data_IF_157433712833
#
_entry.id   IF_157433712833
#
_cell.length_a   1.000
_cell.length_b   1.000
_cell.length_c   1.000
_cell.angle_alpha   90.00
_cell.angle_beta   90.00
_cell.angle_gamma   90.00
#
_symmetry.space_group_name_H-M   'P 1'
#
loop_
_entity.id
_entity.type
_entity.pdbx_description
1 polymer ?
#
# COMPACT_ATOMS: atom_id res chain seq x y z
N UNK A 1 -38.98 5.21 -2.08
CA UNK A 1 -38.19 4.17 -2.12
C UNK A 1 -37.29 4.71 -3.69
N UNK A 2 -36.35 5.54 -3.66
CA UNK A 2 -35.59 5.70 -4.86
C UNK A 2 -35.14 4.30 -6.28
N UNK A 3 -35.23 4.21 -6.67
CA UNK A 3 -35.02 3.45 -7.91
C UNK A 3 -33.43 3.83 -8.78
N UNK A 4 -32.45 2.66 -8.53
CA UNK A 4 -31.42 3.30 -9.15
C UNK A 4 -30.89 1.82 -9.95
N UNK A 5 -29.99 1.96 -10.68
CA UNK A 5 -29.32 0.95 -11.47
C UNK A 5 -28.37 0.09 -10.29
N UNK A 6 -27.20 1.07 -9.54
CA UNK A 6 -26.24 0.90 -9.20
C UNK A 6 -26.17 1.71 -8.19
N UNK A 7 -26.05 0.84 -6.81
CA UNK A 7 -25.25 1.77 -5.63
C UNK A 7 -24.04 0.89 -4.94
N UNK A 8 -22.72 2.11 -4.45
CA UNK A 8 -21.39 1.59 -4.65
C UNK A 8 -21.45 2.60 -2.70
N UNK A 9 -21.17 1.60 -2.21
CA UNK A 9 -20.99 1.88 -1.27
C UNK A 9 -19.14 1.50 -0.30
N UNK A 10 -18.83 3.14 0.13
CA UNK A 10 -17.84 3.69 0.11
C UNK A 10 -16.82 3.86 -1.39
N UNK A 11 -16.09 5.17 -1.12
CA UNK A 11 -15.75 5.96 -2.51
C UNK A 11 -13.99 6.00 -2.15
N UNK A 12 -13.25 4.09 -1.71
CA UNK A 12 -12.04 4.06 -2.00
C UNK A 12 -11.87 4.02 -3.62
N UNK A 13 -10.79 3.86 -3.95
CA UNK A 13 -10.07 3.99 -5.01
C UNK A 13 -11.07 3.44 -6.18
N UNK A 14 -11.46 2.28 -6.22
CA UNK A 14 -12.02 1.57 -6.79
C UNK A 14 -13.47 1.93 -7.55
N UNK A 15 -14.16 2.22 -6.20
CA UNK A 15 -16.03 3.17 -6.53
C UNK A 15 -16.13 4.51 -7.29
N UNK A 16 -15.12 5.63 -7.31
CA UNK A 16 -15.00 6.60 -8.15
C UNK A 16 -14.86 6.05 -9.51
N UNK A 17 -13.66 5.69 -10.33
CA UNK A 17 -13.99 5.15 -11.42
C UNK A 17 -15.09 4.46 -12.32
N UNK A 18 -15.21 3.41 -11.27
CA UNK A 18 -16.30 2.79 -11.46
C UNK A 18 -17.48 3.19 -11.68
N UNK A 19 -18.09 4.30 -10.72
CA UNK A 19 -19.11 4.84 -10.57
C UNK A 19 -19.06 5.71 -11.82
N UNK A 20 -18.25 6.37 -12.05
CA UNK A 20 -18.08 7.24 -13.05
C UNK A 20 -18.60 6.50 -14.31
N UNK A 21 -17.76 5.16 -14.57
CA UNK A 21 -18.07 4.79 -15.72
C UNK A 21 -19.24 4.11 -16.00
N UNK A 22 -20.04 3.45 -15.11
CA UNK A 22 -21.42 3.00 -14.95
C UNK A 22 -22.38 4.05 -15.62
N UNK A 23 -22.06 5.27 -14.74
CA UNK A 23 -22.71 7.04 -15.46
C UNK A 23 -22.75 6.88 -16.80
N UNK A 24 -21.62 7.19 -16.93
CA UNK A 24 -21.20 7.58 -18.76
C UNK A 24 -22.07 6.65 -19.43
N UNK A 25 -22.34 5.19 -19.35
CA UNK A 25 -22.84 4.45 -19.72
C UNK A 25 -24.91 4.39 -19.62
N UNK A 26 -24.80 5.19 -19.24
CA UNK A 26 -25.74 5.48 -18.38
C UNK A 26 -27.25 4.75 -17.70
N UNK A 27 -26.34 4.46 -16.74
CA UNK A 27 -27.05 4.00 -15.66
C UNK A 27 -27.24 5.00 -15.05
N UNK A 28 -27.95 4.92 -14.02
CA UNK A 28 -28.40 5.77 -12.48
C UNK A 28 -27.77 5.19 -11.24
N UNK A 29 -26.49 5.67 -11.20
CA UNK A 29 -26.08 5.70 -9.96
C UNK A 29 -25.76 6.28 -8.57
N UNK A 30 -25.97 6.08 -7.85
CA UNK A 30 -25.71 6.37 -6.20
C UNK A 30 -24.40 5.65 -5.76
N UNK A 31 -23.40 6.64 -5.25
CA UNK A 31 -22.24 6.63 -4.51
C UNK A 31 -22.55 6.99 -3.05
N UNK A 32 -22.22 6.16 -2.30
CA UNK A 32 -22.20 6.51 -0.54
C UNK A 32 -21.06 6.48 -0.10
N UNK A 33 -21.20 7.46 0.76
CA UNK A 33 -19.46 7.39 1.44
C UNK A 33 -19.76 7.82 3.06
N UNK A 34 -19.50 7.10 3.81
CA UNK A 34 -19.66 7.72 4.88
C UNK A 34 -18.85 8.48 6.17
N UNK A 35 -18.11 8.85 5.30
CA UNK A 35 -16.57 9.38 5.84
C UNK A 35 -16.00 10.45 4.66
N UNK A 36 -14.69 10.81 4.94
CA UNK A 36 -14.01 11.48 3.49
C UNK A 36 -14.52 11.03 2.30
N UNK A 37 -14.42 11.36 1.05
CA UNK A 37 -14.38 11.06 0.08
C UNK A 37 -12.70 10.59 -0.37
N UNK A 38 -12.61 9.57 -1.46
CA UNK A 38 -11.06 9.15 -1.49
C UNK A 38 -10.72 8.07 -0.77
N UNK A 39 -11.33 7.50 -0.14
CA UNK A 39 -11.18 6.46 1.28
C UNK A 39 -9.76 6.77 2.12
N UNK A 40 -9.27 5.72 2.34
CA UNK A 40 -7.86 5.66 3.21
C UNK A 40 -6.58 6.57 2.34
N UNK A 41 -6.82 5.87 0.70
CA UNK A 41 -5.28 6.36 -0.32
C UNK A 41 -5.18 7.96 -0.12
N UNK A 42 -6.10 8.80 -0.09
CA UNK A 42 -6.40 10.48 -0.18
C UNK A 42 -6.18 10.95 1.09
N UNK A 43 -7.02 10.38 2.11
CA UNK A 43 -7.27 11.29 3.27
C UNK A 43 -6.02 10.71 4.49
N UNK A 44 -5.70 9.79 4.70
CA UNK A 44 -4.98 9.18 5.75
C UNK A 44 -3.38 7.96 5.60
N UNK A 45 -3.33 7.80 3.93
CA UNK A 45 -2.81 6.65 3.44
C UNK A 45 -1.46 7.19 2.82
N UNK A 46 -1.92 6.81 1.29
CA UNK A 46 -0.82 7.30 0.52
C UNK A 46 -0.95 9.28 -0.09
N UNK A 47 -1.05 9.47 -0.06
CA UNK A 47 -1.23 11.55 -0.46
C UNK A 47 -0.57 11.70 0.85
N UNK A 48 -0.90 11.48 1.90
CA UNK A 48 -0.25 12.44 2.92
C UNK A 48 0.64 11.71 3.59
N UNK A 49 1.34 10.17 3.35
CA UNK A 49 2.86 9.96 3.69
C UNK A 49 3.71 10.18 2.91
N UNK A 50 2.95 10.28 1.70
CA UNK A 50 3.82 10.22 0.40
C UNK A 50 4.66 12.04 -0.12
N UNK A 51 3.36 13.01 0.45
CA UNK A 51 3.59 13.96 0.76
C UNK A 51 4.72 14.44 1.72
N UNK A 52 4.58 14.04 2.94
CA UNK A 52 5.31 14.12 4.28
C UNK A 52 6.45 13.43 3.93
N UNK A 53 6.72 11.98 3.11
CA UNK A 53 7.84 11.62 2.79
C UNK A 53 9.08 12.28 2.35
N UNK A 54 8.74 13.31 1.33
CA UNK A 54 9.20 14.67 0.73
C UNK A 54 9.76 15.47 1.26
N UNK A 55 9.28 16.40 2.62
CA UNK A 55 9.42 16.88 3.19
C UNK A 55 10.57 16.68 4.00
N UNK A 56 10.69 14.75 5.01
CA UNK A 56 11.34 14.13 5.32
C UNK A 56 12.72 13.85 4.77
N UNK A 57 12.73 13.72 3.26
CA UNK A 57 13.78 13.68 2.34
C UNK A 57 14.47 14.68 2.12
N UNK A 58 13.52 15.77 2.06
CA UNK A 58 14.61 17.23 1.84
C UNK A 58 14.92 17.47 2.89
N UNK A 59 14.75 17.19 4.68
CA UNK A 59 15.61 17.75 5.94
C UNK A 59 16.60 17.08 5.93
N UNK A 60 16.16 15.59 5.29
CA UNK A 60 17.61 14.37 5.45
C UNK A 60 19.00 14.68 4.26
N UNK A 61 18.50 15.17 2.66
CA UNK A 61 19.21 15.41 1.77
C UNK A 61 19.96 16.92 2.20
N UNK A 62 18.89 18.15 3.10
CA UNK A 62 19.82 19.47 3.99
C UNK A 62 20.60 18.89 4.88
N UNK A 63 20.71 17.96 5.38
CA UNK A 63 21.91 17.48 6.68
C UNK A 63 23.12 16.94 6.11
N UNK A 64 22.48 16.23 4.77
CA UNK A 64 24.00 15.27 3.94
C UNK A 64 24.45 16.66 3.03
N UNK A 65 23.86 18.04 3.17
CA UNK A 65 24.34 18.79 2.27
C UNK A 65 26.13 18.86 1.50
N UNK A 66 26.97 18.86 3.33
CA UNK A 66 28.03 18.67 2.84
C UNK A 66 28.92 17.60 1.76
N UNK A 67 28.20 16.72 2.03
CA UNK A 67 28.93 15.49 0.81
C UNK A 67 28.92 16.17 -0.40
N UNK A 68 27.94 16.57 -0.87
CA UNK A 68 27.45 16.98 -2.00
C UNK A 68 28.13 18.66 -2.42
N UNK A 69 29.28 19.10 -1.63
CA UNK A 69 30.15 20.46 -1.14
C UNK A 69 29.15 22.03 -0.98
N UNK A 70 28.14 21.42 -0.71
CA UNK A 70 26.77 22.45 -0.24
C UNK A 70 27.14 22.49 1.31
N UNK A 71 27.34 24.08 1.86
CA UNK A 71 27.81 24.00 3.20
C UNK A 71 26.03 24.50 3.52
N UNK A 72 26.04 24.43 5.19
CA UNK A 72 24.55 25.21 5.44
C UNK A 72 24.50 24.83 6.70
N UNK A 73 23.79 25.60 7.99
CA UNK A 73 23.89 25.86 8.94
C UNK A 73 23.29 24.86 9.62
N UNK A 74 22.93 24.53 11.12
CA UNK A 74 21.90 23.63 11.39
C UNK A 74 20.63 23.37 10.79
N UNK A 75 20.05 22.38 10.69
CA UNK A 75 19.13 22.20 10.06
C UNK A 75 17.99 21.58 11.26
N UNK A 76 17.08 22.61 11.07
CA UNK A 76 15.72 22.57 11.55
C UNK A 76 14.63 21.72 11.15
N UNK A 77 13.58 21.57 11.28
CA UNK A 77 11.83 21.32 10.59
C UNK A 77 11.47 21.80 11.23
N UNK A 78 10.49 22.73 10.52
CA UNK A 78 9.40 23.03 11.22
C UNK A 78 8.21 21.85 10.88
N UNK A 79 7.71 21.25 11.76
CA UNK A 79 6.89 20.14 11.69
C UNK A 79 5.23 20.84 11.52
N UNK A 80 4.90 22.25 11.83
CA UNK A 80 3.58 22.08 11.60
C UNK A 80 3.46 22.90 10.55
N UNK A 81 4.78 23.35 9.72
CA UNK A 81 4.74 23.46 8.20
C UNK A 81 4.69 22.53 7.64
N UNK A 82 5.71 21.63 7.89
CA UNK A 82 5.47 20.38 7.10
C UNK A 82 4.01 19.56 7.16
N UNK A 83 3.67 19.43 8.43
CA UNK A 83 2.14 18.84 8.71
C UNK A 83 0.83 19.74 7.74
N UNK A 84 1.10 20.76 7.93
CA UNK A 84 0.33 21.70 6.77
C UNK A 84 0.24 21.71 5.29
N UNK A 85 1.52 21.64 5.08
CA UNK A 85 1.54 21.54 3.58
C UNK A 85 1.24 19.86 3.36
N UNK A 86 1.22 19.13 3.65
CA UNK A 86 0.77 17.58 3.71
C UNK A 86 -1.07 17.54 3.42
N UNK A 87 -1.29 18.46 4.55
CA UNK A 87 -2.80 18.76 4.80
C UNK A 87 -3.25 19.69 3.48
N UNK A 88 -3.07 20.75 3.29
CA UNK A 88 -3.23 21.14 1.87
C UNK A 88 -3.36 20.62 0.38
N UNK A 89 -2.01 19.62 0.37
CA UNK A 89 -1.97 18.09 -0.37
C UNK A 89 -3.30 17.29 -0.56
N UNK A 90 -3.52 16.99 0.76
CA UNK A 90 -4.72 15.95 0.86
C UNK A 90 -6.07 16.56 0.21
N UNK A 91 -6.58 17.73 1.08
CA UNK A 91 -7.54 18.55 0.65
C UNK A 91 -7.85 18.96 -0.78
N UNK A 92 -6.59 19.46 -1.54
CA UNK A 92 -6.66 19.79 -2.55
C UNK A 92 -7.10 18.37 -3.68
N UNK A 93 -6.27 17.56 -3.02
CA UNK A 93 -6.71 16.03 -3.63
C UNK A 93 -8.13 15.65 -3.63
N UNK A 94 -8.71 16.08 -2.19
CA UNK A 94 -10.21 15.56 -2.33
C UNK A 94 -10.92 16.82 -3.14
N UNK A 95 -10.86 17.60 -2.73
CA UNK A 95 -11.52 18.75 -3.53
C UNK A 95 -11.91 18.42 -5.23
N UNK A 96 -10.59 17.97 -5.83
CA UNK A 96 -10.76 17.76 -7.05
C UNK A 96 -11.28 16.05 -6.98
N UNK A 97 -11.50 15.39 -6.29
CA UNK A 97 -11.69 14.55 -6.96
C UNK A 97 -13.47 14.15 -6.45
N UNK A 98 -13.98 14.90 -5.53
CA UNK A 98 -15.57 15.50 -4.89
C UNK A 98 -15.42 15.96 -6.33
N UNK A 99 -15.10 17.19 -6.87
CA UNK A 99 -15.92 18.22 -8.04
C UNK A 99 -15.64 17.24 -9.03
N UNK A 100 -15.10 16.18 -9.46
CA UNK A 100 -15.49 15.58 -10.61
C UNK A 100 -16.12 14.68 -10.49
N UNK A 101 -16.32 13.87 -9.77
CA UNK A 101 -17.71 13.31 -9.15
C UNK A 101 -19.13 13.87 -8.85
N UNK A 102 -19.13 15.23 -8.68
CA UNK A 102 -20.48 16.34 -8.42
C UNK A 102 -20.95 16.67 -10.79
N UNK A 103 -19.94 16.75 -10.91
CA UNK A 103 -19.62 17.07 -12.46
C UNK A 103 -19.70 15.74 -13.22
N UNK A 104 -20.65 14.99 -12.61
CA UNK A 104 -20.72 13.29 -13.68
C UNK A 104 -22.34 13.43 -13.91
N UNK A 105 -22.66 13.09 -15.01
CA UNK A 105 -23.87 13.29 -15.22
C UNK A 105 -24.38 11.90 -14.36
N UNK A 106 -26.02 11.55 -14.50
CA UNK A 106 -26.38 9.81 -13.85
C UNK A 106 -25.36 10.26 -12.69
N UNK A 107 -24.49 10.75 -12.05
CA UNK A 107 -24.04 10.52 -11.12
C UNK A 107 -24.57 10.77 -9.69
N UNK A 108 -25.24 10.34 -8.50
CA UNK A 108 -25.57 11.01 -7.14
C UNK A 108 -24.61 10.68 -5.95
N UNK A 109 -24.19 11.54 -5.45
CA UNK A 109 -23.41 11.33 -4.20
C UNK A 109 -24.11 11.33 -2.74
N UNK A 110 -23.87 10.70 -1.96
CA UNK A 110 -24.71 10.79 -0.52
C UNK A 110 -23.64 10.41 0.22
N UNK A 111 -23.62 11.91 0.92
CA UNK A 111 -22.78 11.45 2.46
C UNK A 111 -23.25 10.73 3.71
N UNK A 112 -23.14 9.72 3.80
CA UNK A 112 -23.93 8.85 4.70
C UNK A 112 -23.61 7.25 5.00
N UNK A 113 -23.56 6.79 6.04
CA UNK A 113 -23.47 5.00 6.40
C UNK A 113 -24.85 4.30 5.58
N UNK A 114 -23.89 3.46 4.45
CA UNK A 114 -24.99 2.97 3.72
C UNK A 114 -25.21 1.65 4.19
N UNK A 115 -25.97 0.72 4.53
CA UNK A 115 -26.12 -0.75 4.96
C UNK A 115 -27.05 -0.71 3.87
N UNK A 116 -27.14 -2.65 3.82
CA UNK A 116 -28.07 -3.31 3.58
C UNK A 116 -29.57 -3.67 4.29
N UNK A 117 -31.05 -3.70 4.07
CA UNK A 117 -31.63 -3.76 4.49
C UNK A 117 -32.61 -4.95 4.74
N UNK A 118 -32.17 -5.66 3.02
CA UNK A 118 -32.43 -7.15 2.48
C UNK A 118 -32.72 -7.00 1.14
N UNK A 119 -33.55 -7.49 0.61
CA UNK A 119 -34.11 -8.02 -0.92
C UNK A 119 -35.35 -7.22 -1.26
N UNK A 120 -35.53 -6.46 -2.11
CA UNK A 120 -37.24 -7.13 -2.84
C UNK A 120 -37.29 -7.50 -4.12
N UNK A 121 -37.49 -8.44 -4.41
CA UNK A 121 -37.30 -8.90 -5.73
C UNK A 121 -36.08 -9.76 -5.69
N UNK A 122 -35.97 -9.26 -7.05
CA UNK A 122 -34.54 -9.48 -7.64
C UNK A 122 -33.21 -8.21 -6.95
N UNK A 123 -34.06 -7.05 -6.68
CA UNK A 123 -33.54 -5.73 -5.98
C UNK A 123 -32.69 -5.89 -4.84
N UNK A 124 -31.62 -4.80 -4.22
CA UNK A 124 -31.33 -4.94 -3.05
C UNK A 124 -31.95 -3.61 -2.40
N UNK A 125 -32.11 -3.56 -1.35
CA UNK A 125 -32.82 -2.64 -0.22
C UNK A 125 -31.50 -1.66 0.63
N UNK A 126 -31.04 -0.79 0.14
CA UNK A 126 -29.76 -0.20 0.86
C UNK A 126 -30.67 1.25 1.91
N UNK A 127 -30.37 1.54 3.17
CA UNK A 127 -30.66 2.49 3.63
C UNK A 127 -29.60 3.39 4.12
N UNK A 128 -29.48 4.74 3.42
CA UNK A 128 -28.25 5.69 4.34
C UNK A 128 -29.73 7.10 4.48
N UNK A 129 -28.97 8.03 5.59
CA UNK A 129 -29.60 8.67 6.39
C UNK A 129 -30.96 8.64 6.59
N UNK A 130 -31.61 7.29 6.41
CA UNK A 130 -32.98 7.54 7.02
C UNK A 130 -33.86 7.18 5.31
N UNK A 131 -33.47 7.71 4.26
CA UNK A 131 -33.57 7.50 2.69
C UNK A 131 -33.40 5.96 2.48
N UNK A 132 -34.69 4.87 1.44
CA UNK A 132 -34.24 3.91 1.39
C UNK A 132 -34.29 3.91 -0.23
N UNK A 133 -32.97 3.31 -1.12
CA UNK A 133 -32.70 2.93 -1.65
C UNK A 133 -33.05 1.74 -2.68
N UNK A 134 -33.25 1.27 -3.80
CA UNK A 134 -33.59 -0.12 -4.50
C UNK A 134 -32.46 -0.20 -5.59
N UNK A 135 -31.91 -1.12 -5.98
CA UNK A 135 -30.46 -0.83 -6.69
C UNK A 135 -30.55 -2.32 -7.29
N UNK A 136 -30.27 -2.74 -8.55
CA UNK A 136 -30.24 -4.16 -9.10
C UNK A 136 -29.05 -4.64 -8.97
N UNK A 137 -27.68 -3.76 -8.84
CA UNK A 137 -26.15 -3.96 -8.55
C UNK A 137 -25.59 -3.51 -7.37
N UNK A 138 -24.90 -4.05 -6.65
CA UNK A 138 -23.96 -3.22 -5.51
C UNK A 138 -22.50 -3.51 -5.66
N UNK A 139 -21.60 -2.42 -5.43
CA UNK A 139 -20.62 -2.48 -5.26
C UNK A 139 -19.94 -2.08 -4.00
N UNK A 140 -19.32 -2.80 -3.04
CA UNK A 140 -18.85 -2.71 -1.94
C UNK A 140 -16.93 -2.16 -1.97
N UNK A 141 -17.06 -1.05 -1.70
CA UNK A 141 -15.18 -0.33 -1.74
C UNK A 141 -15.22 0.39 -0.29
N UNK A 142 -16.08 -0.66 0.84
CA UNK A 142 -15.14 0.33 1.90
C UNK A 142 -13.69 -0.21 2.80
N UNK A 143 -13.07 -0.47 2.23
CA UNK A 143 -11.41 -0.81 2.08
C UNK A 143 -11.63 -1.60 3.99
N UNK A 144 -10.65 -0.80 4.12
CA UNK A 144 -9.80 -1.56 5.70
C UNK A 144 -9.61 -0.63 6.61
N UNK A 145 -9.21 -0.87 7.95
CA UNK A 145 -8.66 0.08 8.76
C UNK A 145 -7.06 -0.53 9.51
N UNK A 146 -7.14 0.37 10.26
CA UNK A 146 -5.58 -0.05 11.07
C UNK A 146 -6.36 -1.18 12.29
N UNK A 147 -5.57 -2.03 12.75
CA UNK A 147 -5.58 -3.34 13.62
C UNK A 147 -5.32 -2.96 14.96
N UNK A 148 -6.35 -2.11 15.69
CA UNK A 148 -6.10 -1.80 17.43
C UNK A 148 -6.25 -3.49 18.29
N UNK A 149 -4.66 -3.81 18.16
CA UNK A 149 -4.75 -5.19 19.22
C UNK A 149 -5.31 -5.52 20.70
N UNK A 150 -5.64 -6.17 21.19
CA UNK A 150 -6.37 -6.50 22.09
C UNK A 150 -5.15 -6.63 23.08
N UNK A 151 -5.08 -5.77 23.80
CA UNK A 151 -3.20 -5.17 25.09
C UNK A 151 -3.68 -5.02 26.59
N UNK A 152 -3.58 -5.84 27.47
CA UNK A 152 -3.87 -4.83 28.55
C UNK A 152 -3.00 -3.61 28.89
N UNK A 153 -3.76 -2.63 29.15
CA UNK A 153 -3.81 -1.37 29.77
C UNK A 153 -3.59 -0.10 28.32
N UNK A 154 -4.58 -0.66 27.07
CA UNK A 154 -4.20 -0.02 25.86
C UNK A 154 -4.86 1.18 25.96
N UNK A 155 -6.19 1.11 26.52
CA UNK A 155 -7.32 1.95 27.22
C UNK A 155 -7.29 2.77 27.66
N UNK A 156 -5.45 2.87 28.65
CA UNK A 156 -5.57 3.53 29.62
C UNK A 156 -4.28 4.28 28.97
N UNK A 157 -4.36 4.50 27.67
CA UNK A 157 -3.05 5.27 27.36
C UNK A 157 -3.67 5.79 26.03
N UNK A 158 -3.11 6.90 25.49
CA UNK A 158 -3.30 7.34 24.44
C UNK A 158 -2.51 6.81 22.96
N UNK A 159 -3.03 5.97 21.91
CA UNK A 159 -2.62 5.18 21.30
C UNK A 159 -2.72 5.62 19.45
N UNK A 160 -1.70 5.78 18.76
CA UNK A 160 -1.89 5.99 17.41
C UNK A 160 -1.81 4.78 16.06
N UNK A 161 -2.89 5.10 15.94
CA UNK A 161 -2.82 4.44 14.29
C UNK A 161 -2.17 5.83 12.74
N UNK A 162 -1.91 4.69 12.08
CA UNK A 162 -1.81 5.42 10.99
C UNK A 162 -2.32 6.70 10.79
N UNK A 163 -3.71 7.22 10.50
CA UNK A 163 -4.86 8.21 10.59
C UNK A 163 -4.20 9.30 11.77
N UNK A 164 -4.34 8.51 13.19
CA UNK A 164 -4.14 10.12 14.07
C UNK A 164 -2.26 10.20 14.10
N UNK A 165 -1.69 9.39 13.78
CA UNK A 165 -0.32 9.96 13.78
C UNK A 165 -0.29 10.76 12.64
N UNK A 166 -0.82 10.94 11.42
CA UNK A 166 -0.70 12.28 10.35
C UNK A 166 -1.57 13.01 10.94
N UNK A 167 -2.39 13.17 12.05
CA UNK A 167 -3.13 14.17 12.36
C UNK A 167 -2.09 15.23 13.29
N UNK A 168 -1.11 14.78 14.10
CA UNK A 168 -0.25 15.37 14.97
C UNK A 168 0.23 16.67 14.71
N UNK A 169 -0.09 17.84 15.43
CA UNK A 169 0.25 19.37 15.35
C UNK A 169 1.94 19.21 15.71
N UNK A 170 2.01 18.48 16.72
CA UNK A 170 3.35 18.10 16.88
C UNK A 170 4.55 17.00 16.98
N UNK A 171 5.58 17.08 16.38
CA UNK A 171 6.56 16.05 16.51
C UNK A 171 7.00 14.88 17.53
N UNK A 172 6.46 13.63 17.77
CA UNK A 172 6.72 12.90 19.02
C UNK A 172 8.16 13.06 19.32
N UNK A 173 8.36 13.34 20.33
CA UNK A 173 10.01 13.40 21.04
C UNK A 173 10.70 12.15 20.95
N UNK A 174 9.81 11.07 21.45
CA UNK A 174 10.06 9.46 20.68
C UNK A 174 8.79 8.75 20.42
N UNK A 175 8.68 8.28 19.26
CA UNK A 175 7.96 7.21 18.71
C UNK A 175 8.19 5.93 19.14
N UNK A 176 7.62 5.27 19.60
CA UNK A 176 7.47 3.83 19.56
C UNK A 176 6.26 3.33 18.15
N UNK A 177 6.98 2.40 17.46
CA UNK A 177 6.46 1.91 16.64
C UNK A 177 6.16 0.02 16.65
N UNK A 178 5.34 -0.43 17.05
CA UNK A 178 4.55 -1.67 16.85
C UNK A 178 4.32 -2.67 15.99
N UNK A 179 5.37 -3.11 15.14
CA UNK A 179 4.99 -3.55 14.12
C UNK A 179 6.21 -3.14 12.95
N UNK A 180 7.01 -3.97 12.35
CA UNK A 180 8.12 -3.91 11.58
C UNK A 180 7.62 -3.86 9.78
N UNK A 181 6.80 -4.19 9.18
CA UNK A 181 5.93 -3.76 7.90
C UNK A 181 6.20 -2.57 7.17
N UNK A 182 5.52 -2.59 6.10
CA UNK A 182 5.84 -1.31 5.15
C UNK A 182 5.46 -0.09 5.54
N UNK A 183 4.22 0.10 6.54
CA UNK A 183 3.74 1.22 7.17
C UNK A 183 4.54 1.93 8.10
N UNK A 184 5.10 0.77 8.96
CA UNK A 184 6.28 1.24 10.00
C UNK A 184 7.43 1.50 10.00
N UNK A 185 7.76 1.18 8.72
CA UNK A 185 9.47 1.37 8.71
C UNK A 185 9.20 2.56 7.66
N UNK A 186 8.29 2.96 6.86
CA UNK A 186 7.90 3.85 6.10
C UNK A 186 7.46 5.34 6.98
N UNK A 187 7.09 5.36 7.68
CA UNK A 187 6.30 5.84 9.01
C UNK A 187 7.40 6.55 10.08
N UNK A 188 7.80 5.23 10.41
CA UNK A 188 9.62 5.74 11.24
C UNK A 188 10.83 6.43 10.62
N UNK A 189 10.39 5.93 9.16
CA UNK A 189 11.97 6.78 8.59
C UNK A 189 11.69 8.45 8.12
N UNK A 190 10.19 8.20 7.82
CA UNK A 190 9.36 9.63 8.02
C UNK A 190 9.78 10.73 9.18
N UNK A 191 9.43 10.08 10.46
CA UNK A 191 9.08 10.79 11.33
C UNK A 191 10.69 10.98 12.15
N UNK A 192 11.59 9.68 11.86
CA UNK A 192 12.99 10.39 12.26
C UNK A 192 13.90 11.43 11.66
N UNK A 193 13.33 11.00 10.43
CA UNK A 193 13.80 12.46 9.60
C UNK A 193 13.47 13.82 9.82
N UNK A 194 11.62 14.36 10.75
CA UNK A 194 11.27 15.14 10.86
C UNK A 194 11.63 15.80 12.26
N UNK A 195 12.29 14.70 13.02
CA UNK A 195 12.93 14.91 14.40
C UNK A 195 12.74 14.02 15.46
N UNK A 196 12.11 13.03 15.21
CA UNK A 196 11.65 12.03 16.03
C UNK A 196 12.53 11.24 16.53
N UNK A 197 12.59 10.71 17.87
CA UNK A 197 13.73 9.44 18.03
C UNK A 197 12.42 8.28 18.01
N UNK A 198 12.93 6.94 17.20
CA UNK A 198 11.99 6.22 16.94
C UNK A 198 12.71 5.09 17.16
N UNK A 199 12.21 3.85 17.80
CA UNK A 199 12.01 2.42 18.17
C UNK A 199 11.26 1.69 17.41
N UNK A 200 11.44 1.20 16.80
CA UNK A 200 10.02 -0.28 16.34
C UNK A 200 10.47 -2.00 16.91
N UNK A 201 9.58 -1.58 17.29
CA UNK A 201 9.31 -3.15 18.16
C UNK A 201 8.49 -3.95 17.14
N UNK A 202 9.20 -5.73 17.26
CA UNK A 202 8.87 -6.49 16.36
C UNK A 202 8.98 -7.70 16.31
N UNK A 203 7.35 -8.29 16.55
CA UNK A 203 7.61 -9.33 17.38
C UNK A 203 8.28 -11.01 16.83
N UNK A 204 9.10 -10.55 15.43
CA UNK A 204 10.23 -11.61 14.84
C UNK A 204 11.71 -11.22 14.52
N UNK A 205 12.06 -11.93 14.12
CA UNK A 205 14.01 -11.83 14.56
C UNK A 205 14.43 -10.89 13.03
N UNK A 206 13.40 -10.56 11.79
CA UNK A 206 13.90 -9.70 10.94
C UNK A 206 12.40 -9.06 10.49
N UNK A 207 12.79 -7.37 9.92
CA UNK A 207 11.89 -6.25 9.66
C UNK A 207 11.23 -6.95 7.92
N UNK A 208 10.62 -6.65 6.97
CA UNK A 208 10.05 -6.60 6.00
C UNK A 208 9.83 -8.01 5.74
N UNK A 209 9.17 -9.20 6.39
CA UNK A 209 9.31 -10.46 6.55
C UNK A 209 9.02 -10.90 4.99
N UNK A 210 8.34 -10.51 4.22
CA UNK A 210 7.52 -10.71 2.87
C UNK A 210 8.45 -10.75 2.03
N UNK A 211 9.67 -10.04 2.62
CA UNK A 211 11.20 -9.96 1.59
C UNK A 211 12.03 -11.05 1.60
N UNK A 212 12.74 -11.17 0.51
CA UNK A 212 14.44 -11.89 1.20
C UNK A 212 14.81 -11.06 1.80
N UNK A 213 15.61 -12.03 2.73
CA UNK A 213 16.34 -11.94 4.04
C UNK A 213 17.46 -10.68 3.52
N UNK A 214 18.32 -10.66 2.58
CA UNK A 214 19.41 -9.94 2.41
C UNK A 214 18.47 -8.29 1.83
N UNK A 215 17.18 -8.52 1.48
CA UNK A 215 16.47 -7.17 1.04
C UNK A 215 16.41 -6.55 2.68
N UNK A 216 16.00 -7.60 3.07
CA UNK A 216 15.30 -7.05 4.84
C UNK A 216 16.53 -6.54 4.88
N UNK A 217 17.62 -6.95 5.16
CA UNK A 217 19.11 -6.50 6.05
C UNK A 217 19.55 -5.70 5.96
N UNK A 218 19.63 -5.01 4.27
CA UNK A 218 19.66 -3.79 3.48
C UNK A 218 19.05 -2.79 4.31
N UNK A 219 17.58 -2.96 4.31
CA UNK A 219 16.26 -2.00 4.46
C UNK A 219 16.82 -1.83 6.75
N UNK A 220 16.96 -2.43 7.09
CA UNK A 220 17.35 -2.43 8.22
C UNK A 220 18.88 -1.84 8.66
N UNK A 221 19.81 -2.07 7.65
CA UNK A 221 21.34 -1.22 7.91
C UNK A 221 21.03 0.16 7.83
N UNK A 222 20.37 0.84 6.41
CA UNK A 222 20.23 2.44 6.23
C UNK A 222 19.27 2.83 7.07
N UNK A 223 18.05 2.28 7.51
CA UNK A 223 17.08 2.65 8.81
C UNK A 223 17.95 2.52 10.41
N UNK A 224 19.03 1.70 10.58
CA UNK A 224 19.90 2.04 11.88
C UNK A 224 20.65 3.09 11.66
N UNK A 225 21.33 3.38 10.53
CA UNK A 225 22.39 4.20 10.39
C UNK A 225 21.80 5.34 10.30
N UNK A 226 20.62 5.85 10.31
CA UNK A 226 19.86 6.96 10.07
C UNK A 226 19.53 6.91 11.66
N UNK A 227 20.07 6.01 12.87
CA UNK A 227 19.29 6.14 14.20
C UNK A 227 18.07 5.68 14.62
N UNK A 228 17.11 5.06 13.59
CA UNK A 228 16.22 3.98 14.02
C UNK A 228 16.64 2.61 14.95
N UNK A 229 16.25 2.49 15.94
CA UNK A 229 15.84 1.81 17.05
C UNK A 229 15.16 0.19 16.67
N UNK A 230 15.86 -1.09 16.67
CA UNK A 230 14.92 -1.98 15.88
C UNK A 230 15.06 -2.77 17.29
N UNK A 231 13.86 -3.42 18.38
CA UNK A 231 13.59 -4.22 18.75
C UNK A 231 13.26 -5.48 18.69
N UNK A 232 14.26 -6.50 17.71
CA UNK A 232 13.19 -7.49 17.48
C UNK A 232 13.49 -8.96 18.25
N UNK A 233 12.52 -9.82 17.71
CA UNK A 233 11.72 -11.06 18.50
C UNK A 233 11.34 -10.55 20.17
N UNK A 234 10.76 -9.10 19.82
CA UNK A 234 10.06 -8.86 20.97
C UNK A 234 8.53 -8.19 21.06
N UNK A 235 7.56 -8.60 21.15
CA UNK A 235 6.77 -8.08 21.70
C UNK A 235 6.19 -7.39 22.89
N UNK A 236 5.19 -6.35 22.40
CA UNK A 236 4.27 -5.14 23.49
C UNK A 236 3.70 -6.42 24.33
N UNK A 237 3.42 -6.93 25.85
CA UNK A 237 3.03 -7.12 26.53
C UNK A 237 1.85 -6.58 27.57
N UNK A 238 2.16 -5.27 27.78
CA UNK A 238 1.50 -4.39 28.44
C UNK A 238 1.73 -3.14 28.31
N UNK A 239 0.45 -2.15 28.33
CA UNK A 239 0.89 -0.51 28.67
C UNK A 239 0.63 -0.12 29.62
N UNK A 240 1.18 1.00 30.07
CA UNK A 240 0.47 1.79 30.80
C UNK A 240 0.85 3.77 30.78
N UNK A 241 -0.13 4.31 31.75
CA UNK A 241 0.68 5.05 31.79
C UNK A 241 2.10 6.01 31.85
N UNK A 242 2.62 7.20 31.75
CA UNK A 242 3.90 7.77 32.15
C UNK A 242 4.14 9.07 31.73
N UNK A 243 4.89 9.44 32.68
CA UNK A 243 5.03 11.20 32.77
C UNK A 243 5.31 11.97 31.12
N UNK A 244 6.28 11.17 30.87
CA UNK A 244 6.66 11.48 29.38
C UNK A 244 5.78 11.08 28.05
N UNK A 245 4.50 10.30 28.41
CA UNK A 245 3.42 9.42 27.49
C UNK A 245 2.92 7.71 28.02
N UNK A 246 3.84 7.08 27.28
CA UNK A 246 3.70 5.46 27.28
C UNK A 246 4.60 4.83 28.01
N UNK A 247 4.54 3.75 28.65
CA UNK A 247 5.08 2.69 28.85
C UNK A 247 4.86 1.25 28.53
N UNK A 248 5.87 0.97 27.75
CA UNK A 248 5.35 -0.19 26.91
C UNK A 248 6.62 -1.40 27.95
N UNK A 249 5.56 -2.36 28.45
CA UNK A 249 6.57 -3.73 28.95
C UNK A 249 6.76 -4.51 27.76
N UNK A 250 7.70 -5.15 27.27
CA UNK A 250 8.21 -6.02 26.66
C UNK A 250 7.99 -7.47 27.07
N UNK A 251 7.91 -8.51 25.93
CA UNK A 251 8.08 -9.72 26.38
C UNK A 251 8.87 -10.74 27.22
N UNK A 252 10.11 -9.74 26.75
CA UNK A 252 11.65 -10.33 27.65
C UNK A 252 11.53 -9.47 29.43
N UNK A 253 10.32 -8.77 30.36
CA UNK A 253 10.07 -8.46 31.33
C UNK A 253 10.80 -6.64 30.85
N UNK A 254 11.60 -5.86 30.00
CA UNK A 254 12.03 -5.34 29.88
C UNK A 254 11.10 -4.06 29.81
N UNK A 255 11.24 -2.47 30.20
CA UNK A 255 9.99 -1.63 30.05
C UNK A 255 10.71 -0.51 28.80
N UNK A 256 10.02 -0.14 27.50
CA UNK A 256 10.84 1.12 26.68
C UNK A 256 9.62 2.02 27.46
N UNK A 257 10.05 3.35 27.38
CA UNK A 257 9.18 4.38 27.73
C UNK A 257 9.38 5.37 25.95
N UNK A 258 8.13 5.75 25.59
CA UNK A 258 7.95 6.81 24.53
C UNK A 258 6.36 7.67 25.04
N UNK A 259 7.02 8.97 24.02
CA UNK A 259 6.12 9.74 23.88
C UNK A 259 4.46 9.78 23.28
N UNK A 260 4.85 8.65 22.65
CA UNK A 260 3.42 8.03 21.30
C UNK A 260 4.04 6.96 21.52
N UNK A 261 3.27 6.04 20.68
CA UNK A 261 2.97 4.86 20.12
C UNK A 261 2.62 4.55 19.52
N UNK A 262 2.42 4.38 17.76
CA UNK A 262 1.75 3.56 16.93
C UNK A 262 1.61 2.05 16.44
N UNK A 263 1.04 1.82 16.67
CA UNK A 263 0.35 0.42 15.68
C UNK A 263 0.12 0.02 15.32
N UNK A 264 1.04 -0.40 14.07
CA UNK A 264 1.23 -0.78 12.63
C UNK A 264 0.88 -2.22 12.70
N UNK A 265 0.48 -3.02 13.17
CA UNK A 265 0.27 -4.39 13.05
C UNK A 265 -0.70 -4.97 12.27
N UNK A 266 -1.19 -4.18 11.36
CA UNK A 266 -1.95 -5.35 10.10
C UNK A 266 -3.44 -4.04 10.26
N UNK A 267 -3.73 -4.80 9.09
CA UNK A 267 -5.59 -3.93 8.95
C UNK A 267 -6.64 -5.35 9.25
N UNK A 268 -7.84 -4.29 9.16
CA UNK A 268 -9.12 -5.18 8.97
C UNK A 268 -9.81 -4.47 8.29
N UNK A 269 -10.95 -5.85 7.92
CA UNK A 269 -12.27 -4.90 6.39
C UNK A 269 -13.26 -4.61 7.18
N UNK A 270 -13.64 -3.65 6.32
CA UNK A 270 -14.84 -2.72 7.30
C UNK A 270 -16.47 -3.58 6.61
N UNK A 271 -16.48 -3.63 7.43
CA UNK A 271 -17.82 -4.70 7.34
C UNK A 271 -18.91 -4.72 7.81
N UNK A 272 -19.11 -4.07 9.33
CA UNK A 272 -19.84 -4.44 10.56
C UNK A 272 -20.76 -3.50 10.15
N UNK A 273 -20.54 -2.08 10.03
CA UNK A 273 -22.02 -1.19 9.11
C UNK A 273 -22.72 -1.89 8.34
N UNK A 274 -22.16 -2.82 7.14
CA UNK A 274 -22.68 -2.62 5.65
C UNK A 274 -23.78 -3.70 5.98
N UNK A 275 -24.34 -4.55 7.66
CA UNK A 275 -25.23 -5.50 7.95
C UNK A 275 -25.29 -6.89 6.31
N UNK A 276 -23.78 -7.00 6.14
CA UNK A 276 -24.31 -8.06 5.69
C UNK A 276 -24.92 -9.62 5.39
N UNK A 277 -25.48 -9.93 6.35
CA UNK A 277 -26.34 -11.29 6.90
C UNK A 277 -27.59 -10.48 6.33
N UNK A 278 -27.86 -9.66 6.56
CA UNK A 278 -29.32 -9.12 5.37
C UNK A 278 -29.98 -9.97 4.11
N UNK A 279 -28.25 -9.54 3.61
CA UNK A 279 -28.76 -10.36 2.18
C UNK A 279 -27.80 -11.67 1.90
N UNK A 280 -27.02 -11.88 2.83
CA UNK A 280 -26.61 -13.41 3.08
C UNK A 280 -24.99 -13.39 2.12
N UNK A 281 -24.66 -12.15 2.00
CA UNK A 281 -22.67 -12.21 1.92
C UNK A 281 -21.99 -12.36 2.84
N UNK A 282 -20.74 -13.95 2.00
CA UNK A 282 -20.04 -14.20 3.39
C UNK A 282 -19.25 -13.56 3.18
N UNK A 283 -18.31 -14.12 4.66
CA UNK A 283 -16.85 -13.35 4.63
C UNK A 283 -15.74 -14.29 4.68
N UNK A 284 -14.58 -14.57 5.12
CA UNK A 284 -13.61 -15.48 5.21
C UNK A 284 -13.56 -15.26 7.25
N UNK A 285 -12.75 -16.18 7.71
CA UNK A 285 -12.27 -16.35 9.15
C UNK A 285 -11.48 -14.58 9.43
N UNK A 286 -11.56 -14.14 8.56
CA UNK A 286 -10.54 -13.12 8.89
C UNK A 286 -11.47 -11.43 8.75
N UNK A 287 -12.89 -12.11 8.17
CA UNK A 287 -13.53 -11.19 7.83
C UNK A 287 -13.60 -10.44 6.81
N UNK A 288 -12.55 -10.70 5.42
CA UNK A 288 -12.93 -10.35 4.49
C UNK A 288 -13.66 -10.77 3.18
N UNK A 289 -14.36 -10.19 2.29
CA UNK A 289 -15.69 -10.61 2.07
C UNK A 289 -14.90 -11.70 0.75
N UNK A 290 -15.83 -12.80 0.81
CA UNK A 290 -15.08 -13.86 -0.21
C UNK A 290 -15.46 -13.40 -1.77
N UNK A 291 -14.77 -13.47 -2.78
CA UNK A 291 -15.14 -13.30 -4.18
C UNK A 291 -14.78 -14.05 -5.02
N UNK A 292 -15.00 -14.68 -6.24
CA UNK A 292 -14.43 -15.35 -7.19
C UNK A 292 -13.37 -13.99 -8.04
N UNK A 293 -12.45 -14.61 -8.89
CA UNK A 293 -11.50 -13.93 -9.81
C UNK A 293 -12.13 -12.40 -10.26
N UNK A 294 -13.44 -13.14 -10.02
CA UNK A 294 -14.03 -11.15 -10.95
C UNK A 294 -14.53 -10.59 -9.83
N UNK A 295 -14.40 -10.54 -8.84
CA UNK A 295 -14.87 -9.61 -7.71
C UNK A 295 -16.60 -10.45 -7.55
N UNK A 296 -17.10 -10.83 -7.77
CA UNK A 296 -18.35 -11.89 -7.60
C UNK A 296 -18.10 -12.10 -6.26
N UNK A 297 -19.48 -11.96 -5.27
CA UNK A 297 -19.38 -12.42 -4.29
C UNK A 297 -20.39 -13.62 -4.48
N UNK A 298 -20.41 -14.83 -3.44
CA UNK A 298 -21.75 -15.42 -3.21
C UNK A 298 -23.40 -15.12 -3.62
N UNK A 299 -23.29 -13.53 -3.65
CA UNK A 299 -24.93 -13.01 -4.35
C UNK A 299 -24.64 -12.65 -5.66
N UNK A 300 -25.11 -13.18 -6.45
CA UNK A 300 -25.25 -12.36 -7.49
C UNK A 300 -25.98 -11.06 -7.56
N UNK A 301 -25.51 -9.97 -8.42
CA UNK A 301 -25.55 -8.69 -8.12
C UNK A 301 -24.72 -8.08 -7.28
N UNK A 302 -23.70 -8.71 -6.16
CA UNK A 302 -23.30 -7.70 -5.67
C UNK A 302 -21.70 -8.34 -5.60
N UNK A 303 -20.62 -7.30 -6.21
CA UNK A 303 -19.17 -7.58 -6.31
C UNK A 303 -19.07 -6.68 -4.99
N UNK A 304 -17.27 -7.46 -4.70
CA UNK A 304 -16.48 -6.57 -3.63
C UNK A 304 -14.91 -6.30 -4.04
N UNK A 305 -14.49 -5.05 -4.00
CA UNK A 305 -13.72 -4.31 -4.55
C UNK A 305 -12.98 -3.55 -3.77
N UNK A 306 -11.36 -3.83 -4.26
CA UNK A 306 -10.27 -3.02 -3.30
C UNK A 306 -9.66 -3.85 -1.67
N UNK A 307 -9.73 -3.29 -1.06
CA UNK A 307 -8.52 -3.98 0.07
C UNK A 307 -10.10 -5.10 1.09
N UNK A 308 -11.06 -4.48 1.08
CA UNK A 308 -11.73 -5.50 1.37
C UNK A 308 -12.41 -7.00 1.09
N UNK A 309 -12.13 -7.04 -0.37
CA UNK A 309 -12.07 -8.46 -1.08
C UNK A 309 -10.61 -9.65 -0.55
N UNK A 310 -9.49 -8.71 0.32
CA UNK A 310 -7.98 -9.66 0.55
C UNK A 310 -7.76 -9.65 -0.92
N UNK A 311 -8.03 -9.50 -2.10
CA UNK A 311 -7.28 -10.18 -2.89
C UNK A 311 -6.09 -9.16 -3.15
N UNK A 312 -5.99 -7.97 -2.61
CA UNK A 312 -5.06 -7.02 -2.59
C UNK A 312 -5.09 -6.01 -1.64
N UNK A 313 -4.33 -5.33 -1.31
CA UNK A 313 -3.91 -4.34 -0.13
C UNK A 313 -3.47 -3.24 -0.89
N UNK A 314 -3.28 -2.37 -1.86
CA UNK A 314 -2.62 -1.65 -2.55
C UNK A 314 -3.54 -0.71 -3.50
N UNK A 315 -3.95 0.45 -3.80
CA UNK A 315 -4.56 1.67 -4.57
C UNK A 315 -4.44 0.74 -5.78
N UNK A 316 -3.15 0.51 -6.74
CA UNK A 316 -3.41 0.54 -7.71
C UNK A 316 -3.82 -1.04 -8.29
N UNK A 317 -3.93 -2.22 -6.93
CA UNK A 317 -4.63 -3.36 -7.05
C UNK A 317 -5.78 -2.77 -7.06
N UNK A 318 -6.63 -2.01 -6.28
CA UNK A 318 -8.18 -1.71 -6.07
C UNK A 318 -8.05 -0.65 -7.33
N UNK A 319 -7.34 -0.15 -7.85
CA UNK A 319 -7.78 0.69 -9.60
C UNK A 319 -8.33 -0.63 -10.40
N UNK A 320 -7.12 -1.36 -10.54
CA UNK A 320 -7.28 -2.46 -11.23
C UNK A 320 -8.54 -3.31 -11.37
N UNK A 321 -9.12 -3.59 -9.71
CA UNK A 321 -10.05 -4.49 -9.80
C UNK A 321 -11.41 -3.48 -10.80
N UNK A 322 -11.34 -2.43 -9.98
CA UNK A 322 -12.26 -1.57 -11.40
C UNK A 322 -12.52 -1.78 -12.53
N UNK A 323 -10.95 -1.99 -13.19
CA UNK A 323 -11.09 -2.28 -14.49
C UNK A 323 -11.29 -3.53 -15.07
N UNK A 324 -10.78 -4.51 -14.38
CA UNK A 324 -11.58 -5.86 -14.13
C UNK A 324 -13.33 -6.10 -14.35
N UNK A 325 -13.64 -5.54 -12.83
CA UNK A 325 -15.07 -5.07 -13.50
C UNK A 325 -16.25 -4.59 -14.41
N UNK A 326 -15.13 -3.58 -14.48
CA UNK A 326 -15.90 -2.62 -15.77
C UNK A 326 -15.66 -3.48 -17.20
N UNK A 327 -14.43 -4.14 -17.35
CA UNK A 327 -14.44 -4.83 -18.54
C UNK A 327 -15.61 -6.00 -19.11
N UNK A 328 -16.45 -6.47 -17.91
CA UNK A 328 -17.07 -7.86 -17.82
C UNK A 328 -18.37 -6.81 -18.32
N UNK A 329 -18.62 -5.55 -17.86
CA UNK A 329 -20.16 -4.49 -18.14
C UNK A 329 -19.90 -3.67 -19.36
N UNK A 330 -19.11 -3.44 -20.15
CA UNK A 330 -18.88 -2.72 -20.75
C UNK A 330 -18.52 -3.52 -22.44
N UNK A 331 -18.80 -4.91 -22.17
CA UNK A 331 -19.24 -5.80 -23.37
C UNK A 331 -18.20 -6.03 -24.29
N UNK A 332 -16.77 -5.40 -23.91
CA UNK A 332 -15.28 -5.68 -24.45
C UNK A 332 -14.91 -7.34 -23.99
N UNK A 333 -14.16 -7.55 -24.94
CA UNK A 333 -13.32 -8.94 -24.53
C UNK A 333 -11.82 -8.63 -24.09
N UNK A 334 -12.28 -8.36 -22.34
CA UNK A 334 -10.81 -8.31 -21.73
C UNK A 334 -9.57 -9.19 -22.48
N UNK A 335 -8.69 -8.55 -22.21
CA UNK A 335 -7.27 -9.45 -22.72
C UNK A 335 -6.14 -9.51 -21.50
N UNK A 336 -5.32 -10.09 -21.63
CA UNK A 336 -4.09 -9.93 -20.77
C UNK A 336 -4.46 -10.13 -19.09
N UNK A 337 -4.42 -8.91 -18.54
CA UNK A 337 -4.22 -8.96 -16.74
C UNK A 337 -5.62 -8.34 -16.51
N UNK A 338 -6.27 -7.77 -17.73
CA UNK A 338 -7.78 -7.38 -17.14
C UNK A 338 -8.90 -8.42 -17.09
N UNK A 339 -8.55 -9.98 -18.04
CA UNK A 339 -9.08 -11.02 -17.90
C UNK A 339 -9.71 -11.64 -16.76
N UNK A 340 -9.07 -11.96 -15.34
CA UNK A 340 -9.26 -12.11 -13.79
C UNK A 340 -8.28 -11.37 -13.33
N UNK A 341 -8.37 -11.28 -11.76
CA UNK A 341 -7.38 -11.40 -10.81
C UNK A 341 -6.51 -12.28 -10.56
N UNK A 342 -6.46 -13.44 -10.70
CA UNK A 342 -5.53 -14.46 -10.46
C UNK A 342 -4.58 -14.78 -11.46
N UNK A 343 -4.58 -13.62 -12.64
CA UNK A 343 -3.56 -13.07 -13.95
C UNK A 343 -2.56 -12.38 -13.22
N UNK A 344 -3.35 -11.50 -12.11
CA UNK A 344 -2.76 -10.18 -11.95
C UNK A 344 -1.19 -10.76 -11.88
N UNK A 345 -0.61 -9.58 -12.28
CA UNK A 345 0.96 -9.60 -11.87
C UNK A 345 1.25 -8.77 -10.74
N UNK A 346 1.41 -9.28 -9.32
CA UNK A 346 1.27 -8.61 -8.13
C UNK A 346 2.58 -7.76 -8.30
N UNK A 347 2.91 -6.47 -8.41
CA UNK A 347 3.36 -5.20 -7.96
C UNK A 347 3.24 -4.64 -6.86
N UNK A 348 4.23 -3.95 -6.19
CA UNK A 348 4.09 -3.18 -5.43
C UNK A 348 5.67 -2.43 -5.04
N UNK A 349 5.61 -0.82 -4.77
CA UNK A 349 6.31 -0.26 -3.43
C UNK A 349 6.18 -0.37 -2.25
N UNK A 350 7.96 -0.29 -1.48
CA UNK A 350 8.10 0.11 -0.40
C UNK A 350 8.78 1.65 -0.27
N UNK A 351 7.92 2.55 0.20
CA UNK A 351 8.82 4.09 -0.10
C UNK A 351 9.33 4.50 1.13
N UNK A 352 10.47 3.42 1.96
CA UNK A 352 11.52 3.94 2.54
C UNK A 352 12.71 4.45 1.35
N UNK A 353 13.42 5.07 2.07
CA UNK A 353 14.65 5.90 1.18
C UNK A 353 15.66 5.06 1.25
N UNK A 354 16.52 4.66 0.73
CA UNK A 354 16.18 4.18 -0.86
C UNK A 354 14.81 3.57 -1.48
N UNK A 355 13.70 3.41 -2.01
CA UNK A 355 12.43 2.48 -1.91
C UNK A 355 12.80 1.30 -2.74
N UNK A 356 12.05 -0.02 -2.32
CA UNK A 356 12.10 -1.17 -3.14
C UNK A 356 11.01 -1.10 -3.76
N UNK A 357 10.59 -1.35 -4.95
CA UNK A 357 10.40 -1.68 -5.84
C UNK A 357 10.06 -3.42 -6.39
N UNK A 358 9.03 -3.78 -6.06
CA UNK A 358 8.94 -5.59 -6.23
C UNK A 358 7.58 -5.86 -7.45
N UNK A 359 7.97 -6.83 -7.92
CA UNK A 359 7.42 -7.71 -8.63
C UNK A 359 7.41 -8.95 -8.74
N UNK A 360 6.23 -9.98 -8.62
CA UNK A 360 6.64 -11.38 -8.92
C UNK A 360 6.72 -12.22 -8.01
N UNK A 361 7.82 -13.17 -8.12
CA UNK A 361 8.02 -14.40 -6.77
C UNK A 361 9.35 -13.60 -6.19
N UNK A 362 9.40 -14.11 -5.00
CA UNK A 362 11.03 -13.98 -4.31
C UNK A 362 11.99 -14.85 -4.83
N UNK A 363 13.32 -14.64 -4.50
CA UNK A 363 14.01 -15.81 -4.23
C UNK A 363 13.90 -16.66 -3.91
N UNK A 364 13.19 -16.83 -2.60
CA UNK A 364 13.02 -18.04 -1.50
C UNK A 364 12.21 -18.61 -2.65
N UNK A 365 10.97 -18.49 -3.08
CA UNK A 365 10.12 -18.83 -3.47
C UNK A 365 10.40 -19.69 -5.00
N UNK A 366 11.44 -18.59 -5.61
CA UNK A 366 12.37 -19.28 -6.61
C UNK A 366 12.54 -20.49 -6.14
N UNK A 367 13.67 -20.85 -5.63
CA UNK A 367 14.28 -22.09 -4.49
C UNK A 367 13.01 -23.12 -4.33
N UNK A 368 12.00 -22.73 -3.56
CA UNK A 368 11.35 -23.50 -3.47
C UNK A 368 10.64 -24.44 -5.16
N UNK A 369 10.32 -23.10 -6.28
CA UNK A 369 10.03 -23.55 -7.63
C UNK A 369 11.03 -24.67 -7.74
N UNK A 370 12.28 -24.63 -7.81
CA UNK A 370 13.66 -25.27 -8.09
C UNK A 370 13.51 -26.42 -7.72
N UNK A 371 13.01 -26.52 -6.39
CA UNK A 371 12.73 -28.04 -5.61
C UNK A 371 11.69 -28.49 -6.57
N UNK A 372 10.83 -27.99 -6.85
CA UNK A 372 10.18 -28.63 -7.85
C UNK A 372 9.79 -29.08 -8.91
N UNK A 373 11.23 -28.56 -9.35
CA UNK A 373 11.64 -29.34 -11.22
C UNK A 373 11.62 -28.37 -12.03
N UNK A 374 11.30 -26.77 -11.70
CA UNK A 374 10.92 -25.50 -12.61
C UNK A 374 12.80 -25.51 -12.91
N UNK A 375 13.22 -24.77 -14.16
CA UNK A 375 14.47 -24.13 -14.28
C UNK A 375 14.75 -22.76 -14.14
N UNK A 376 14.70 -22.15 -12.98
CA UNK A 376 14.92 -20.59 -13.06
C UNK A 376 16.43 -20.13 -12.36
N UNK A 377 16.36 -18.98 -13.62
CA UNK A 377 17.36 -17.82 -13.60
C UNK A 377 17.74 -17.15 -12.92
N UNK A 378 19.00 -16.19 -11.53
CA UNK A 378 18.95 -15.58 -11.18
C UNK A 378 20.15 -14.70 -11.47
N UNK A 379 19.97 -13.46 -11.35
CA UNK A 379 21.09 -12.18 -11.30
C UNK A 379 20.77 -11.20 -10.26
N UNK A 380 21.43 -10.58 -10.33
CA UNK A 380 21.66 -9.37 -8.95
C UNK A 380 22.97 -8.37 -9.50
N UNK A 381 22.50 -7.07 -9.03
CA UNK A 381 23.75 -5.80 -9.17
C UNK A 381 23.32 -5.40 -7.67
N UNK A 382 24.85 -4.92 -7.21
CA UNK A 382 24.46 -3.76 -6.11
C UNK A 382 24.33 -2.60 -6.87
N UNK A 383 23.65 -1.84 -6.07
CA UNK A 383 23.15 0.00 -6.49
C UNK A 383 24.74 0.22 -6.66
N UNK A 384 25.76 0.07 -5.25
CA UNK A 384 27.01 0.33 -5.36
C UNK A 384 27.67 0.19 -6.79
N UNK A 385 27.54 -0.87 -7.36
CA UNK A 385 28.16 -0.88 -9.01
C UNK A 385 27.47 -0.38 -9.97
N UNK A 386 26.32 0.65 -9.57
CA UNK A 386 25.48 1.55 -10.96
C UNK A 386 26.29 2.65 -11.04
N UNK A 387 26.37 3.27 -11.96
CA UNK A 387 27.02 4.44 -12.22
C UNK A 387 26.14 5.18 -11.63
N UNK A 388 24.91 5.32 -12.37
CA UNK A 388 23.69 6.16 -11.81
C UNK A 388 24.06 6.38 -10.39
N UNK A 389 23.59 5.33 -9.73
CA UNK A 389 23.44 5.43 -8.44
C UNK A 389 24.87 5.90 -7.67
N UNK A 390 26.21 5.76 -8.03
CA UNK A 390 27.74 5.99 -7.71
C UNK A 390 27.49 7.82 -7.90
N UNK A 391 26.93 8.29 -9.08
CA UNK A 391 26.80 9.52 -9.79
C UNK A 391 25.75 10.30 -8.40
N UNK A 392 24.91 10.24 -7.80
CA UNK A 392 23.91 10.59 -7.13
C UNK A 392 24.61 10.23 -5.57
N UNK A 393 25.32 9.99 -4.90
CA UNK A 393 25.39 9.33 -3.65
C UNK A 393 24.62 8.33 -3.20
N UNK A 394 24.32 7.57 -3.66
CA UNK A 394 22.58 6.90 -3.36
C UNK A 394 23.11 5.75 -3.48
N UNK A 395 24.29 4.77 -3.13
CA UNK A 395 24.61 3.59 -3.26
C UNK A 395 23.89 2.30 -2.39
N UNK A 396 22.84 2.53 -1.74
CA UNK A 396 22.51 1.51 -0.88
C UNK A 396 21.46 0.73 -1.49
N UNK A 397 21.72 -0.69 -1.35
CA UNK A 397 20.59 -1.55 -2.10
C UNK A 397 21.09 -2.43 -3.45
N UNK A 398 20.46 -2.94 -3.63
CA UNK A 398 20.41 -4.03 -4.98
C UNK A 398 19.51 -3.96 -5.74
N UNK A 399 19.54 -4.30 -7.01
CA UNK A 399 18.62 -5.25 -8.31
C UNK A 399 19.19 -6.42 -8.34
N UNK A 400 17.69 -6.80 -8.63
CA UNK A 400 17.39 -8.58 -8.76
C UNK A 400 16.28 -8.82 -9.80
N UNK A 401 16.89 -9.71 -10.85
CA UNK A 401 16.05 -10.21 -11.91
C UNK A 401 16.31 -11.76 -11.51
N UNK A 402 14.53 -12.43 -11.72
CA UNK A 402 14.41 -13.45 -11.43
C UNK A 402 13.66 -14.15 -12.78
N UNK A 403 14.31 -14.52 -13.71
CA UNK A 403 13.67 -15.95 -15.16
C UNK A 403 13.74 -17.02 -15.07
N UNK A 404 12.38 -17.37 -16.08
CA UNK A 404 12.50 -18.30 -16.56
C UNK A 404 13.01 -18.91 -17.52
N UNK A 405 14.17 -20.43 -17.27
CA UNK A 405 14.69 -20.86 -18.42
C UNK A 405 14.20 -21.42 -19.74
N UNK A 406 13.07 -21.57 -19.68
CA UNK A 406 12.67 -22.43 -20.55
C UNK A 406 11.58 -21.51 -21.90
N UNK A 407 10.74 -20.77 -20.93
CA UNK A 407 9.62 -19.61 -21.54
C UNK A 407 10.86 -18.31 -21.54
N UNK A 408 11.73 -18.25 -21.10
CA UNK A 408 12.47 -17.18 -21.05
C UNK A 408 11.47 -15.88 -20.72
N UNK A 409 10.54 -16.23 -19.94
CA UNK A 409 9.53 -15.23 -19.01
C UNK A 409 10.45 -14.45 -18.01
N UNK A 410 9.95 -12.93 -17.69
CA UNK A 410 10.19 -12.77 -16.02
C UNK A 410 9.43 -13.36 -15.47
N UNK A 411 9.91 -13.91 -14.34
CA UNK A 411 9.37 -14.41 -12.72
C UNK A 411 9.17 -13.50 -11.88
N UNK A 412 9.93 -13.12 -11.57
CA UNK A 412 10.08 -11.83 -10.33
C UNK A 412 11.77 -10.76 -10.27
N UNK A 413 11.22 -9.55 -9.54
CA UNK A 413 12.13 -8.82 -9.78
C UNK A 413 12.15 -8.01 -8.19
N UNK A 414 13.45 -7.70 -7.60
CA UNK A 414 13.24 -6.79 -6.20
C UNK A 414 14.38 -5.18 -7.18
N UNK A 415 13.87 -4.38 -6.80
CA UNK A 415 14.74 -3.31 -7.00
C UNK A 415 14.58 -2.23 -5.85
N UNK A 416 15.80 -2.51 -4.96
CA UNK A 416 15.76 -1.21 -3.42
C UNK A 416 17.13 -0.53 -4.42
N UNK A 417 17.02 0.72 -4.03
CA UNK A 417 18.24 1.77 -4.68
C UNK A 417 16.98 3.25 -5.23
N UNK A 418 17.68 4.08 -5.45
CA UNK A 418 17.34 5.16 -6.32
C UNK A 418 15.73 4.93 -7.56
N UNK A 419 14.87 5.00 -7.41
CA UNK A 419 13.87 5.50 -8.31
C UNK A 419 13.35 3.75 -8.52
N UNK A 420 13.55 2.88 -7.47
CA UNK A 420 13.52 1.67 -7.62
C UNK A 420 11.60 1.29 -7.60
N UNK A 421 11.13 2.07 -6.72
CA UNK A 421 9.53 2.45 -7.00
C UNK A 421 9.04 2.49 -8.26
N UNK A 422 9.39 3.08 -9.44
CA UNK A 422 9.40 3.49 -10.88
C UNK A 422 9.74 2.80 -11.82
N UNK A 423 11.42 2.44 -11.43
CA UNK A 423 12.18 1.02 -12.94
C UNK A 423 11.41 0.02 -12.68
N UNK A 424 10.69 -0.49 -11.45
CA UNK A 424 10.19 -1.73 -11.56
C UNK A 424 8.75 -2.10 -12.44
N UNK A 425 7.88 -0.99 -12.82
CA UNK A 425 6.83 -1.01 -13.81
C UNK A 425 7.36 -1.33 -14.94
N UNK A 426 9.41 -1.37 -15.14
CA UNK A 426 9.64 -1.71 -16.40
C UNK A 426 9.46 -3.39 -16.68
N UNK A 427 9.85 -3.78 -15.52
CA UNK A 427 9.38 -5.62 -15.06
C UNK A 427 8.27 -6.16 -15.07
N UNK A 428 7.08 -4.96 -14.61
CA UNK A 428 5.86 -5.16 -14.37
C UNK A 428 5.29 -5.48 -15.85
N UNK A 429 5.70 -4.90 -17.15
CA UNK A 429 5.24 -4.22 -18.42
C UNK A 429 5.52 -5.47 -18.16
N UNK A 430 6.68 -6.05 -18.78
CA UNK A 430 7.66 -7.07 -19.44
C UNK A 430 6.28 -9.06 -18.49
N UNK A 431 6.15 -8.76 -17.84
CA UNK A 431 5.31 -9.57 -17.19
C UNK A 431 4.22 -9.76 -17.88
N UNK A 432 3.66 -8.65 -18.11
CA UNK A 432 2.05 -8.61 -17.84
C UNK A 432 1.89 -8.81 -19.10
N UNK A 433 2.98 -8.49 -20.45
CA UNK A 433 3.24 -9.26 -22.17
C UNK A 433 3.49 -10.99 -22.07
N UNK A 434 4.12 -10.96 -21.22
CA UNK A 434 4.89 -12.57 -21.17
C UNK A 434 6.26 -12.37 -22.06
N UNK A 435 6.84 -11.31 -22.36
CA UNK A 435 7.49 -11.33 -23.74
C UNK A 435 8.79 -11.75 -23.40
N UNK A 436 9.92 -12.41 -23.78
CA UNK A 436 10.80 -12.90 -23.32
C UNK A 436 11.92 -12.01 -23.03
N UNK A 437 13.05 -12.14 -21.88
CA UNK A 437 14.09 -11.34 -21.09
C UNK A 437 14.91 -10.54 -21.94
N UNK A 438 15.28 -11.84 -23.11
CA UNK A 438 16.11 -11.50 -24.11
C UNK A 438 15.85 -10.51 -25.08
N UNK A 439 14.38 -10.39 -25.38
CA UNK A 439 14.55 -8.51 -26.22
C UNK A 439 14.79 -7.73 -25.10
N UNK A 440 14.39 -8.13 -23.81
CA UNK A 440 15.30 -6.53 -22.76
C UNK A 440 16.70 -6.63 -22.89
N UNK A 441 17.66 -7.74 -23.23
CA UNK A 441 19.11 -8.45 -23.07
C UNK A 441 19.52 -7.31 -24.95
N UNK A 442 18.44 -6.89 -25.55
CA UNK A 442 19.04 -5.99 -26.84
C UNK A 442 18.41 -4.65 -27.12
N UNK A 443 17.89 -4.37 -26.25
CA UNK A 443 17.39 -2.93 -26.08
C UNK A 443 18.32 -2.22 -25.99
N UNK A 444 18.01 -0.82 -26.48
CA UNK A 444 18.63 0.27 -26.76
C UNK A 444 18.34 1.38 -25.28
N UNK A 445 19.02 0.95 -23.66
CA UNK A 445 18.86 2.04 -22.69
C UNK A 445 19.80 3.09 -22.90
N UNK A 446 19.32 4.08 -22.39
CA UNK A 446 19.37 5.26 -21.74
C UNK A 446 20.50 5.45 -20.74
N UNK A 447 21.67 6.73 -21.28
CA UNK A 447 22.54 6.69 -20.10
C UNK A 447 22.66 7.98 -19.84
N UNK A 448 23.12 8.16 -18.53
CA UNK A 448 23.25 7.53 -17.17
C UNK A 448 21.97 6.87 -16.33
N UNK A 449 21.79 5.59 -16.34
CA UNK A 449 20.21 5.53 -15.85
C UNK A 449 20.19 3.94 -14.90
N UNK A 450 19.73 3.69 -13.63
CA UNK A 450 19.65 2.38 -13.03
C UNK A 450 18.97 1.54 -14.20
N UNK A 451 18.02 1.96 -14.71
CA UNK A 451 17.50 1.15 -15.51
C UNK A 451 18.20 0.48 -16.95
N UNK A 452 19.59 1.40 -17.47
CA UNK A 452 20.37 0.97 -18.06
C UNK A 452 21.00 -0.55 -18.02
N UNK A 453 21.07 -0.80 -16.82
CA UNK A 453 21.80 -2.14 -16.28
C UNK A 453 21.10 -3.57 -16.33
N UNK A 454 19.82 -3.24 -16.75
CA UNK A 454 18.79 -4.63 -17.13
C UNK A 454 19.64 -5.07 -17.66
N UNK A 455 19.87 -5.31 -19.42
CA UNK A 455 21.11 -6.18 -20.08
C UNK A 455 22.33 -6.65 -19.32
N UNK A 456 22.82 -5.69 -18.65
CA UNK A 456 24.21 -5.80 -18.26
C UNK A 456 24.01 -7.12 -17.13
N UNK A 457 22.62 -7.11 -16.23
CA UNK A 457 22.13 -7.97 -15.08
C UNK A 457 22.30 -8.98 -15.59
N UNK A 458 21.29 -9.22 -16.81
CA UNK A 458 20.65 -10.54 -17.40
C UNK A 458 21.73 -11.00 -18.08
N UNK A 459 22.84 -10.77 -18.62
CA UNK A 459 24.15 -11.13 -18.86
C UNK A 459 25.27 -12.00 -17.68
N UNK A 460 23.88 -11.98 -16.79
CA UNK A 460 24.90 -12.52 -15.07
C UNK A 460 23.90 -13.50 -14.56
N UNK A 461 23.22 -13.90 -15.45
CA UNK A 461 22.06 -14.98 -14.99
C UNK A 461 22.76 -16.19 -14.81
N UNK A 462 22.56 -16.85 -13.80
CA UNK A 462 23.11 -18.27 -13.08
C UNK A 462 21.78 -18.95 -12.65
N UNK A 463 21.80 -19.87 -12.99
CA UNK A 463 20.70 -20.94 -12.34
C UNK A 463 20.81 -20.60 -10.57
N UNK A 464 19.70 -20.62 -9.75
CA UNK A 464 18.93 -20.52 -8.71
C UNK A 464 19.47 -22.33 -8.03
N UNK A 465 20.04 -21.76 -6.80
CA UNK A 465 20.86 -22.98 -6.41
C UNK A 465 20.07 -23.34 -4.97
#
# INVERSE_FOLDING_TARGET
MKEVDSVLIGAGQAAPSLAVSLAANGQQVVLIEGNLYGGTCVNVGCTPTKTLRKSARVAHLARRAAEFGVMTGPISVDFPAAIQRMRDKVEASRHGLVQWLEGTENLELIHGWGRFEGRDGERFLISVNGEMLSAAHVYLNTGTRALTPDLPGLDSVPHLDNASLLALNECPEHLLIVGASYIGLELGQIYRRLGARVSIIHRAGRIAEREDDDISAQIAEFLRAEGIEFILNSSVTRLAPHADGVSAELSDGSTLIGSHILFATGRIPNVERLNLAAVGVETDKRGFIRTDAHFNTNVAGIKALGDINGRGAFTHTSYHDYQIAWAELDGQQPDGQWLDADRRVLSYAMFTDPPLGRVGITLAQARERVQQGQSILVADIRMADVSRAKEESETDGMLRLIVDAQSERFLGAAILGIGGDEIIAVISNYMATGASYRLMMQALPVHPTVAEFFPTVLMRLRAVG
#
